data_IF_082457127289
#
_entry.id   IF_082457127289
#
_cell.length_a   1.000
_cell.length_b   1.000
_cell.length_c   1.000
_cell.angle_alpha   90.00
_cell.angle_beta   90.00
_cell.angle_gamma   90.00
#
_symmetry.space_group_name_H-M   'P 1'
#
loop_
_entity.id
_entity.type
_entity.pdbx_description
1 polymer ?
#
# COMPACT_ATOMS: atom_id res chain seq x y z
N UNK A 1 -14.61 4.33 24.57
CA UNK A 1 -13.64 5.45 25.05
C UNK A 1 -14.00 6.81 24.52
N UNK A 2 -13.84 6.52 22.78
CA UNK A 2 -13.30 7.54 22.14
C UNK A 2 -14.71 8.93 21.72
N UNK A 3 -15.72 8.23 22.01
CA UNK A 3 -17.18 8.73 22.08
C UNK A 3 -17.59 9.58 23.45
N UNK A 4 -17.26 8.99 24.98
CA UNK A 4 -17.01 9.51 25.82
C UNK A 4 -15.98 10.98 26.20
N UNK A 5 -14.54 10.97 25.51
CA UNK A 5 -13.45 11.87 25.60
C UNK A 5 -14.23 13.40 24.76
N UNK A 6 -14.87 12.94 23.75
CA UNK A 6 -14.95 13.83 22.82
C UNK A 6 -16.83 14.62 23.12
N UNK A 7 -17.53 13.84 23.67
CA UNK A 7 -18.47 14.23 24.60
C UNK A 7 -18.21 15.03 26.07
N UNK A 8 -16.99 14.67 26.99
CA UNK A 8 -16.39 15.55 27.47
C UNK A 8 -15.96 16.55 26.88
N UNK A 9 -14.99 16.50 25.94
CA UNK A 9 -14.64 17.65 25.62
C UNK A 9 -15.76 18.87 25.42
N UNK A 10 -16.65 18.36 24.69
CA UNK A 10 -17.84 19.23 24.16
C UNK A 10 -18.75 20.19 25.41
N UNK A 11 -18.58 19.13 26.26
CA UNK A 11 -19.23 19.53 27.56
C UNK A 11 -18.38 20.56 28.62
N UNK A 12 -17.02 20.43 28.29
CA UNK A 12 -16.24 21.07 28.90
C UNK A 12 -15.91 22.81 28.42
N UNK A 13 -15.57 22.72 26.69
CA UNK A 13 -15.69 23.50 26.02
C UNK A 13 -17.09 24.30 25.84
N UNK A 14 -18.12 23.84 26.60
CA UNK A 14 -19.76 24.64 26.62
C UNK A 14 -20.40 24.79 27.52
N UNK A 15 -21.11 23.82 28.42
CA UNK A 15 -21.72 24.37 29.82
C UNK A 15 -20.89 24.16 30.81
N UNK A 16 -19.72 24.04 30.83
CA UNK A 16 -18.20 23.81 32.26
C UNK A 16 -17.46 24.89 31.92
N UNK A 17 -18.03 25.49 30.70
CA UNK A 17 -16.51 26.26 30.69
C UNK A 17 -15.92 27.67 31.65
N UNK A 18 -17.27 28.20 32.49
CA UNK A 18 -16.87 28.98 33.38
C UNK A 18 -16.35 28.60 34.56
N UNK A 19 -16.44 27.30 34.61
CA UNK A 19 -15.68 26.24 36.10
C UNK A 19 -14.13 26.73 35.84
N UNK A 20 -13.48 27.51 36.69
CA UNK A 20 -12.64 27.66 36.50
C UNK A 20 -11.24 26.76 37.06
N UNK A 21 -11.92 25.82 37.75
CA UNK A 21 -10.97 24.60 38.24
C UNK A 21 -11.04 23.47 37.30
N UNK A 22 -11.92 22.99 36.52
CA UNK A 22 -11.74 22.50 35.14
C UNK A 22 -10.58 22.96 33.87
N UNK A 23 -9.46 23.96 34.45
CA UNK A 23 -8.61 24.70 33.17
C UNK A 23 -7.66 23.45 32.91
N UNK A 24 -7.23 22.42 34.05
CA UNK A 24 -6.28 21.49 33.64
C UNK A 24 -6.61 20.32 32.90
N UNK A 25 -7.75 19.84 33.60
CA UNK A 25 -8.65 18.72 32.69
C UNK A 25 -8.90 19.26 31.31
N UNK A 26 -9.16 20.39 31.10
CA UNK A 26 -9.57 21.18 29.33
C UNK A 26 -8.31 20.65 29.00
N UNK A 27 -7.15 21.33 29.01
CA UNK A 27 -5.67 21.38 28.86
C UNK A 27 -5.06 20.08 28.55
N UNK A 28 -5.39 18.90 29.48
CA UNK A 28 -5.27 17.65 29.46
C UNK A 28 -5.94 17.05 28.31
N UNK A 29 -7.54 17.06 28.61
CA UNK A 29 -8.36 15.93 27.56
C UNK A 29 -8.50 17.00 25.89
N UNK A 30 -8.13 18.56 25.71
CA UNK A 30 -7.43 18.51 24.66
C UNK A 30 -6.51 18.00 24.03
N UNK A 31 -5.36 17.86 24.77
CA UNK A 31 -3.75 17.35 24.42
C UNK A 31 -4.36 15.70 24.39
N UNK A 32 -4.86 15.22 25.28
CA UNK A 32 -5.32 13.62 24.47
C UNK A 32 -5.72 13.43 23.61
N UNK A 33 -6.88 14.77 22.90
CA UNK A 33 -7.83 14.78 21.38
C UNK A 33 -6.88 15.13 20.47
N UNK A 34 -5.37 15.90 20.83
CA UNK A 34 -4.53 15.94 19.25
C UNK A 34 -3.52 14.67 19.68
N UNK A 35 -3.14 14.19 20.71
CA UNK A 35 -2.40 12.80 20.51
C UNK A 35 -3.00 11.67 19.61
N UNK A 36 -4.29 11.48 20.15
CA UNK A 36 -5.36 10.61 19.71
C UNK A 36 -5.65 10.97 17.54
N UNK A 37 -5.76 12.17 17.40
CA UNK A 37 -5.79 12.27 16.24
C UNK A 37 -4.39 11.80 14.99
N UNK A 38 -3.06 12.06 15.81
CA UNK A 38 -2.06 11.91 15.48
C UNK A 38 -1.49 10.59 14.97
N UNK A 39 -2.25 9.76 16.36
CA UNK A 39 -1.95 8.25 15.91
C UNK A 39 -3.02 7.57 15.38
N UNK A 40 -4.33 7.85 15.26
CA UNK A 40 -5.09 7.30 14.17
C UNK A 40 -4.68 7.54 12.85
N UNK A 41 -3.98 9.11 12.61
CA UNK A 41 -3.45 9.39 10.84
C UNK A 41 -2.29 8.60 10.66
N UNK A 42 -1.51 8.45 11.86
CA UNK A 42 -0.53 7.55 11.20
C UNK A 42 -0.38 5.78 11.85
N UNK A 43 -1.10 5.80 11.72
CA UNK A 43 -1.26 3.85 11.43
C UNK A 43 -2.26 3.88 10.37
N UNK A 44 -3.52 4.50 10.22
CA UNK A 44 -3.62 4.78 8.87
C UNK A 44 -3.13 4.93 8.06
N UNK A 45 -1.92 5.88 7.39
CA UNK A 45 -0.41 5.79 7.09
C UNK A 45 -0.18 4.37 6.45
N UNK A 46 0.43 3.47 8.00
CA UNK A 46 1.19 2.24 7.86
C UNK A 46 0.26 1.51 7.33
N UNK A 47 -1.29 1.22 7.12
CA UNK A 47 -2.31 0.92 6.63
C UNK A 47 -1.78 0.74 5.18
N UNK A 48 -2.38 1.94 4.58
CA UNK A 48 -1.88 2.42 3.61
C UNK A 48 -0.98 2.43 2.47
N UNK A 49 0.20 2.46 3.02
CA UNK A 49 0.90 2.13 2.33
C UNK A 49 2.55 1.30 3.00
N UNK A 50 2.02 0.68 4.20
CA UNK A 50 3.35 -0.32 4.50
C UNK A 50 2.66 -1.60 4.38
N UNK A 51 1.23 -1.71 5.32
CA UNK A 51 0.78 -3.37 5.31
C UNK A 51 0.29 -3.82 3.92
N UNK A 52 -0.60 -2.74 3.19
CA UNK A 52 -0.70 -2.91 1.78
C UNK A 52 0.59 -4.04 1.14
N UNK A 53 1.79 -2.60 1.46
CA UNK A 53 2.43 -3.54 0.04
C UNK A 53 3.55 -4.69 0.34
N UNK A 54 3.02 -4.99 1.40
CA UNK A 54 4.33 -5.53 2.48
C UNK A 54 3.76 -7.24 1.97
N UNK A 55 2.94 -7.80 1.69
CA UNK A 55 2.71 -9.52 1.05
C UNK A 55 2.93 -9.02 -0.13
N UNK A 56 3.35 -8.18 -1.23
CA UNK A 56 3.16 -8.40 -2.82
C UNK A 56 4.38 -9.06 -3.09
N UNK A 57 5.77 -8.34 -2.52
CA UNK A 57 7.25 -9.04 -2.85
C UNK A 57 7.49 -10.46 -2.72
N UNK A 58 6.76 -11.27 -1.91
CA UNK A 58 6.79 -12.34 -1.27
C UNK A 58 6.29 -13.40 -2.34
N UNK A 59 5.58 -13.61 -3.37
CA UNK A 59 5.16 -14.52 -4.25
C UNK A 59 6.32 -14.73 -4.86
N UNK A 60 7.03 -14.66 -5.62
CA UNK A 60 8.29 -14.74 -6.29
C UNK A 60 9.02 -15.88 -5.74
N UNK A 61 9.35 -16.07 -4.67
CA UNK A 61 10.22 -17.34 -3.61
C UNK A 61 9.24 -18.37 -3.24
N UNK A 62 7.86 -18.16 -3.77
CA UNK A 62 7.68 -20.00 -3.24
C UNK A 62 7.61 -20.76 -4.34
N UNK A 63 7.40 -20.38 -6.06
CA UNK A 63 7.22 -20.92 -7.44
C UNK A 63 8.74 -21.20 -7.49
N UNK A 64 10.09 -21.37 -6.85
CA UNK A 64 10.69 -21.78 -6.39
C UNK A 64 11.21 -22.98 -5.55
N UNK A 65 10.25 -23.21 -4.76
CA UNK A 65 10.53 -24.35 -3.93
C UNK A 65 9.37 -25.58 -4.06
N UNK A 66 8.79 -25.67 -5.17
CA UNK A 66 7.78 -26.65 -5.07
C UNK A 66 7.98 -27.65 -6.63
N UNK A 67 9.67 -27.52 -6.70
CA UNK A 67 10.03 -28.37 -8.10
C UNK A 67 11.64 -29.27 -7.98
N UNK A 68 12.15 -28.91 -6.39
CA UNK A 68 12.87 -30.05 -6.56
C UNK A 68 13.18 -30.81 -4.89
N UNK A 69 11.63 -31.59 -4.94
CA UNK A 69 11.67 -33.22 -4.86
C UNK A 69 11.27 -34.40 -5.56
N UNK A 70 11.97 -35.42 -5.75
CA UNK A 70 11.88 -36.19 -6.01
C UNK A 70 12.35 -36.08 -7.67
N UNK A 71 13.08 -36.57 -8.04
CA UNK A 71 13.90 -37.17 -9.16
C UNK A 71 14.97 -38.13 -8.53
N UNK A 72 14.45 -39.07 -9.00
CA UNK A 72 15.14 -40.30 -9.41
C UNK A 72 14.35 -41.53 -9.78
N UNK A 73 14.19 -42.45 -10.98
CA UNK A 73 13.70 -43.09 -11.88
C UNK A 73 14.09 -43.55 -12.87
N UNK A 74 15.09 -43.97 -14.04
CA UNK A 74 14.70 -44.47 -15.01
C UNK A 74 13.70 -44.35 -16.45
N UNK A 75 14.27 -43.71 -17.27
CA UNK A 75 13.99 -44.24 -18.65
C UNK A 75 12.53 -44.25 -19.50
N UNK A 76 13.03 -44.33 -20.78
CA UNK A 76 12.46 -44.78 -21.91
C UNK A 76 10.92 -43.72 -22.53
N UNK A 77 11.07 -43.25 -23.55
CA UNK A 77 10.20 -42.75 -24.26
C UNK A 77 9.25 -43.16 -24.97
N UNK A 78 8.11 -42.78 -25.29
CA UNK A 78 7.06 -43.40 -26.13
C UNK A 78 6.12 -42.16 -26.44
N UNK A 79 5.80 -42.15 -27.46
CA UNK A 79 5.00 -41.13 -28.42
C UNK A 79 3.42 -41.64 -29.20
N UNK A 80 2.30 -40.76 -28.56
CA UNK A 80 1.07 -41.41 -29.24
C UNK A 80 0.33 -40.16 -29.63
N UNK A 81 -0.41 -40.19 -30.34
CA UNK A 81 -1.13 -39.13 -30.90
C UNK A 81 -2.29 -39.33 -31.02
N UNK A 82 -3.59 -39.22 -30.18
CA UNK A 82 -5.17 -38.66 -30.41
C UNK A 82 -5.87 -38.19 -29.54
N UNK A 83 -7.14 -37.74 -29.50
CA UNK A 83 -7.58 -36.80 -30.41
C UNK A 83 -8.72 -36.08 -30.05
N UNK A 84 -9.44 -35.53 -30.71
CA UNK A 84 -10.59 -34.81 -30.65
C UNK A 84 -10.94 -34.30 -29.28
N UNK A 85 -11.73 -33.63 -29.53
CA UNK A 85 -12.78 -32.43 -28.29
C UNK A 85 -14.40 -32.98 -28.86
N UNK A 86 -15.57 -32.72 -27.93
CA UNK A 86 -16.77 -32.28 -27.99
C UNK A 86 -17.60 -32.17 -27.21
N UNK A 87 -18.38 -31.77 -26.52
CA UNK A 87 -19.05 -31.20 -24.92
C UNK A 87 -20.21 -31.66 -24.85
N UNK A 88 -21.04 -31.48 -24.22
CA UNK A 88 -22.43 -31.54 -23.65
C UNK A 88 -23.68 -32.24 -23.50
N UNK A 89 -24.09 -33.21 -22.52
CA UNK A 89 -25.95 -32.66 -22.21
C UNK A 89 -26.06 -33.26 -21.01
N UNK A 90 -27.29 -32.90 -20.73
CA UNK A 90 -28.33 -33.51 -19.40
C UNK A 90 -27.79 -33.86 -18.33
N UNK A 91 -29.12 -34.09 -17.27
CA UNK A 91 -30.58 -33.81 -17.56
C UNK A 91 -31.03 -33.27 -16.41
N UNK A 92 -31.95 -32.06 -16.01
CA UNK A 92 -32.40 -31.38 -15.55
C UNK A 92 -34.39 -32.23 -15.17
N UNK A 93 -34.37 -32.14 -13.85
CA UNK A 93 -35.44 -32.79 -13.50
C UNK A 93 -36.34 -32.77 -11.95
N UNK A 94 -36.96 -32.05 -10.98
CA UNK A 94 -37.86 -31.10 -10.94
C UNK A 94 -38.25 -31.25 -9.42
N UNK A 95 -39.12 -30.06 -8.92
CA UNK A 95 -40.08 -29.17 -9.68
C UNK A 95 -40.46 -27.71 -8.26
N UNK A 96 -41.84 -27.10 -8.43
CA UNK A 96 -42.02 -26.15 -7.57
C UNK A 96 -41.65 -24.80 -7.28
N UNK A 97 -41.56 -23.95 -7.63
CA UNK A 97 -43.59 -23.11 -7.62
C UNK A 97 -43.28 -22.63 -6.21
N UNK A 98 -43.66 -21.35 -6.27
CA UNK A 98 -43.78 -20.38 -6.53
C UNK A 98 -44.07 -18.62 -6.51
N UNK A 99 -43.70 -17.58 -7.21
CA UNK A 99 -43.41 -16.57 -6.74
C UNK A 99 -43.97 -14.83 -5.87
N UNK A 100 -42.81 -14.47 -5.49
CA UNK A 100 -43.27 -12.83 -4.73
C UNK A 100 -42.60 -11.50 -4.68
N UNK A 101 -41.95 -11.06 -5.43
CA UNK A 101 -42.17 -9.57 -4.85
C UNK A 101 -40.56 -9.20 -4.21
N UNK A 102 -40.13 -7.52 -4.82
CA UNK A 102 -39.47 -6.82 -3.69
C UNK A 102 -37.66 -6.94 -3.90
N UNK A 103 -36.99 -6.49 -4.59
CA UNK A 103 -35.80 -6.26 -4.38
C UNK A 103 -35.53 -4.73 -3.29
N UNK A 104 -35.25 -5.07 -2.48
CA UNK A 104 -34.83 -3.88 -1.52
C UNK A 104 -34.57 -3.90 0.08
N UNK A 105 -33.68 -3.71 0.32
CA UNK A 105 -33.38 -4.00 2.03
C UNK A 105 -32.36 -5.21 2.55
N UNK A 106 -31.67 -5.63 2.13
CA UNK A 106 -30.46 -6.50 2.82
C UNK A 106 -28.63 -5.61 2.88
N UNK A 107 -28.82 -4.53 3.01
CA UNK A 107 -27.67 -4.46 3.29
C UNK A 107 -27.59 -3.27 4.65
N UNK A 108 -28.42 -3.63 5.44
CA UNK A 108 -28.48 -2.80 6.56
C UNK A 108 -28.33 -3.61 7.91
N UNK A 109 -27.90 -4.90 8.38
CA UNK A 109 -27.34 -5.79 9.01
C UNK A 109 -25.83 -6.23 8.98
N UNK A 110 -25.29 -5.39 8.54
CA UNK A 110 -23.70 -5.66 9.45
C UNK A 110 -23.91 -5.04 10.64
N UNK A 111 -24.81 -5.63 11.41
CA UNK A 111 -24.18 -5.65 13.07
C UNK A 111 -22.59 -5.90 13.20
N UNK A 112 -22.02 -5.53 13.55
CA UNK A 112 -20.81 -5.23 14.55
C UNK A 112 -20.61 -6.67 15.57
N UNK A 113 -20.75 -7.69 14.81
CA UNK A 113 -20.59 -9.35 15.68
C UNK A 113 -19.12 -8.66 15.42
N UNK A 114 -18.54 -9.12 17.09
CA UNK A 114 -16.96 -8.93 17.00
C UNK A 114 -16.93 -10.63 16.79
N UNK A 115 -15.96 -10.90 15.93
CA UNK A 115 -16.01 -12.42 15.69
C UNK A 115 -14.38 -12.68 16.40
N UNK A 116 -14.40 -12.55 17.52
CA UNK A 116 -13.13 -12.45 18.55
C UNK A 116 -11.64 -13.18 18.06
N UNK A 117 -12.18 -14.23 17.32
CA UNK A 117 -11.03 -15.28 16.81
C UNK A 117 -10.42 -14.82 16.06
N UNK A 118 -10.54 -13.88 15.37
CA UNK A 118 -9.99 -13.47 14.20
C UNK A 118 -8.88 -12.10 14.34
N UNK A 119 -7.66 -12.34 13.64
CA UNK A 119 -6.94 -11.25 14.08
C UNK A 119 -7.17 -10.12 12.90
N UNK A 120 -7.69 -8.64 14.32
CA UNK A 120 -8.31 -7.18 13.10
C UNK A 120 -6.80 -6.71 12.74
N UNK A 121 -5.52 -7.40 12.99
CA UNK A 121 -4.62 -6.60 11.88
C UNK A 121 -4.28 -7.42 10.62
N UNK A 122 -4.59 -8.57 10.60
CA UNK A 122 -5.07 -9.42 8.96
C UNK A 122 -6.11 -8.47 8.57
N UNK A 123 -7.63 -8.40 9.11
CA UNK A 123 -8.84 -7.56 8.49
C UNK A 123 -8.30 -5.97 8.05
N UNK A 124 -6.71 -6.06 7.27
CA UNK A 124 -6.47 -4.32 7.09
C UNK A 124 -7.56 -3.31 6.58
N UNK A 125 -8.87 -3.63 6.04
CA UNK A 125 -9.97 -3.06 5.19
C UNK A 125 -11.07 -2.64 6.52
N UNK A 126 -10.74 -3.88 7.11
CA UNK A 126 -11.75 -3.19 8.38
C UNK A 126 -11.51 -2.64 9.17
N UNK A 127 -9.64 -2.79 10.03
CA UNK A 127 -9.40 -1.82 10.47
C UNK A 127 -9.02 -0.07 9.93
N UNK A 128 -8.89 -0.13 8.51
CA UNK A 128 -9.25 1.26 8.07
C UNK A 128 -10.04 1.82 8.33
N UNK A 129 -11.47 1.12 8.37
CA UNK A 129 -12.37 1.94 8.77
C UNK A 129 -12.75 1.77 10.42
N UNK A 130 -12.21 1.18 11.01
CA UNK A 130 -12.07 1.56 12.36
C UNK A 130 -11.37 2.89 12.70
N UNK A 131 -10.36 3.09 11.98
CA UNK A 131 -9.04 4.58 12.47
C UNK A 131 -10.31 5.77 11.85
N UNK A 132 -11.13 4.99 10.53
CA UNK A 132 -11.64 6.33 10.00
C UNK A 132 -12.81 6.51 11.04
N UNK A 133 -13.82 5.94 11.51
CA UNK A 133 -14.81 5.82 12.31
C UNK A 133 -14.31 6.86 13.84
N UNK A 134 -13.15 6.15 13.36
CA UNK A 134 -12.21 6.96 15.30
C UNK A 134 -12.19 8.62 14.96
N UNK A 135 -11.49 8.43 13.47
CA UNK A 135 -11.00 9.95 13.17
C UNK A 135 -12.53 11.24 13.06
N UNK A 136 -13.73 10.49 12.50
CA UNK A 136 -14.72 10.99 12.18
C UNK A 136 -15.18 11.43 14.08
N UNK A 137 -15.23 10.34 14.81
CA UNK A 137 -15.96 10.66 16.38
C UNK A 137 -14.78 11.73 17.04
N UNK A 138 -13.87 12.37 16.77
CA UNK A 138 -12.76 13.47 16.79
C UNK A 138 -13.04 14.66 16.04
N UNK A 139 -13.95 14.71 15.28
CA UNK A 139 -13.89 15.59 14.12
C UNK A 139 -13.13 16.06 13.61
N UNK A 140 -12.31 14.80 12.84
CA UNK A 140 -11.05 15.66 11.92
C UNK A 140 -10.76 14.93 10.86
N UNK A 141 -12.23 14.73 9.90
CA UNK A 141 -12.19 14.25 8.68
C UNK A 141 -11.57 15.17 7.59
N UNK A 142 -11.65 16.67 7.81
CA UNK A 142 -10.81 17.63 7.29
C UNK A 142 -9.62 17.08 6.45
N UNK A 143 -8.77 17.40 7.92
CA UNK A 143 -7.37 17.85 8.69
C UNK A 143 -6.99 15.41 8.22
N UNK A 144 -7.66 15.07 8.39
CA UNK A 144 -7.12 13.22 7.88
C UNK A 144 -7.09 13.12 6.39
N UNK A 145 -8.11 14.01 5.40
CA UNK A 145 -7.84 13.71 3.97
C UNK A 145 -6.90 14.48 3.47
N UNK A 146 -6.94 15.82 4.09
CA UNK A 146 -5.33 16.73 4.12
C UNK A 146 -4.20 16.09 4.18
N UNK A 147 -4.47 15.58 4.91
CA UNK A 147 -2.55 14.28 5.78
C UNK A 147 -2.56 13.27 4.70
N UNK A 148 -3.89 12.57 4.33
CA UNK A 148 -3.44 11.86 3.21
C UNK A 148 -2.69 11.93 1.85
N UNK A 149 -3.27 13.46 1.32
CA UNK A 149 -3.07 14.08 0.28
C UNK A 149 -1.41 15.20 0.16
N UNK A 150 -1.39 15.65 1.69
CA UNK A 150 0.12 15.73 1.91
C UNK A 150 1.20 14.71 1.63
N UNK A 151 1.08 13.60 2.15
CA UNK A 151 1.65 12.58 2.57
C UNK A 151 2.06 11.58 1.42
N UNK A 152 0.97 11.63 -0.05
CA UNK A 152 0.90 10.53 -0.36
C UNK A 152 2.00 10.52 -1.83
N UNK A 153 1.98 11.63 -2.04
CA UNK A 153 3.53 11.40 -3.17
C UNK A 153 5.05 11.10 -2.79
N UNK A 154 5.06 11.56 -1.35
CA UNK A 154 6.19 11.01 -0.49
C UNK A 154 6.28 9.95 -0.17
N UNK A 155 4.81 8.97 0.48
CA UNK A 155 5.03 7.35 0.13
C UNK A 155 5.00 7.04 -0.74
N UNK A 156 4.41 7.34 -1.96
CA UNK A 156 4.99 6.40 -3.02
C UNK A 156 6.38 6.60 -3.39
N UNK A 157 6.57 8.04 -3.25
CA UNK A 157 8.35 7.93 -3.32
C UNK A 157 9.20 6.82 -2.53
N UNK A 158 8.71 6.84 -1.46
CA UNK A 158 9.15 5.78 -0.36
C UNK A 158 9.07 4.08 -0.71
N UNK A 159 7.90 3.73 -1.55
CA UNK A 159 7.74 2.49 -1.88
C UNK A 159 8.70 2.23 -3.10
N UNK A 160 9.28 3.49 -4.32
CA UNK A 160 10.24 3.33 -5.47
C UNK A 160 11.39 2.80 -4.49
N UNK A 161 11.60 3.47 -3.30
CA UNK A 161 12.76 3.55 -2.58
C UNK A 161 13.30 2.34 -2.43
N UNK A 162 12.06 2.08 -1.62
CA UNK A 162 12.07 0.21 -0.81
C UNK A 162 12.23 -0.50 -2.09
N UNK A 163 11.29 -0.54 -2.97
CA UNK A 163 11.71 -1.35 -3.95
C UNK A 163 13.08 -1.42 -4.58
N UNK A 164 13.54 -0.31 -5.37
CA UNK A 164 14.45 -0.22 -6.10
C UNK A 164 16.16 -1.10 -5.29
N UNK A 165 15.57 -0.91 -3.76
CA UNK A 165 16.77 -1.43 -2.93
C UNK A 165 16.82 -2.86 -2.60
N UNK A 166 15.50 -3.28 -2.52
CA UNK A 166 15.06 -4.41 -2.58
C UNK A 166 15.19 -5.87 -4.08
N UNK A 167 14.96 -5.19 -5.17
CA UNK A 167 15.21 -5.74 -6.15
C UNK A 167 17.25 -5.39 -6.27
N UNK A 168 17.64 -4.27 -6.24
CA UNK A 168 19.05 -4.71 -6.50
C UNK A 168 19.85 -5.40 -5.11
N UNK A 169 19.26 -5.62 -3.98
CA UNK A 169 20.08 -6.48 -3.03
C UNK A 169 19.27 -8.09 -3.86
N UNK A 170 18.09 -8.15 -4.21
CA UNK A 170 17.72 -9.78 -4.35
C UNK A 170 18.93 -9.79 -5.90
N UNK A 171 19.15 -9.29 -6.58
CA UNK A 171 20.12 -9.05 -8.21
C UNK A 171 21.79 -9.44 -7.66
N UNK A 172 22.00 -8.84 -6.67
CA UNK A 172 23.53 -9.02 -5.68
C UNK A 172 23.50 -10.58 -5.18
N UNK A 173 22.65 -10.56 -4.60
CA UNK A 173 22.17 -12.27 -3.72
C UNK A 173 22.53 -13.54 -5.05
N UNK A 174 21.39 -13.15 -6.04
CA UNK A 174 21.82 -13.77 -7.12
C UNK A 174 23.07 -14.54 -7.59
N UNK A 175 23.88 -13.25 -7.30
CA UNK A 175 25.63 -13.31 -7.93
C UNK A 175 25.46 -12.40 -9.77
N UNK A 176 24.30 -11.90 -10.11
CA UNK A 176 24.45 -11.01 -11.40
C UNK A 176 25.39 -10.38 -11.68
N UNK A 177 26.58 -10.47 -12.38
CA UNK A 177 27.12 -9.10 -12.87
C UNK A 177 26.48 -8.00 -13.96
N UNK A 178 25.89 -7.55 -12.44
CA UNK A 178 25.07 -5.59 -12.59
C UNK A 178 26.12 -4.85 -13.89
N UNK A 179 27.15 -5.16 -13.63
CA UNK A 179 28.21 -4.42 -13.95
C UNK A 179 28.05 -4.75 -15.89
N UNK A 180 27.16 -5.65 -16.28
CA UNK A 180 27.15 -5.95 -17.85
C UNK A 180 25.74 -6.08 -18.33
N UNK A 181 25.11 -5.68 -19.20
CA UNK A 181 24.39 -5.59 -20.15
C UNK A 181 22.85 -6.25 -19.54
N UNK A 182 22.52 -6.53 -18.27
CA UNK A 182 20.99 -6.88 -17.82
C UNK A 182 20.26 -5.86 -17.55
N UNK A 183 20.88 -4.73 -17.52
CA UNK A 183 20.01 -3.11 -16.94
C UNK A 183 18.60 -3.15 -17.44
N UNK A 184 18.30 -3.84 -18.64
CA UNK A 184 16.82 -3.62 -18.57
C UNK A 184 15.93 -4.51 -17.82
N UNK A 185 16.60 -5.87 -17.37
CA UNK A 185 15.79 -6.83 -16.68
C UNK A 185 15.29 -6.23 -15.67
N UNK A 186 16.16 -5.65 -14.72
CA UNK A 186 16.25 -5.07 -13.04
C UNK A 186 15.23 -4.24 -13.16
N UNK A 187 14.96 -3.17 -14.06
CA UNK A 187 14.03 -2.08 -14.19
C UNK A 187 12.68 -3.02 -14.35
N UNK A 188 12.51 -4.16 -15.34
CA UNK A 188 11.47 -4.77 -15.83
C UNK A 188 10.80 -5.23 -14.60
N UNK A 189 12.01 -6.01 -13.69
CA UNK A 189 11.39 -6.76 -12.55
C UNK A 189 10.77 -5.53 -10.92
N UNK A 190 11.65 -4.60 -11.77
CA UNK A 190 11.10 -3.51 -10.38
C UNK A 190 9.81 -2.87 -11.24
N UNK A 191 9.38 -2.62 -11.81
CA UNK A 191 8.40 -2.06 -12.50
C UNK A 191 7.22 -2.83 -12.33
N UNK A 192 7.65 -4.60 -12.67
CA UNK A 192 6.08 -5.26 -11.98
C UNK A 192 6.01 -5.64 -10.52
N UNK A 193 7.40 -5.30 -10.11
CA UNK A 193 7.28 -4.83 -8.48
C UNK A 193 6.59 -3.87 -7.52
N UNK A 194 6.72 -2.64 -8.34
CA UNK A 194 5.79 -1.72 -8.40
C UNK A 194 4.38 -1.43 -8.92
N UNK A 195 3.82 -1.72 -10.13
CA UNK A 195 2.81 -1.88 -10.21
C UNK A 195 1.86 -2.71 -9.34
N UNK A 196 2.19 -4.01 -9.25
CA UNK A 196 1.49 -4.65 -7.91
C UNK A 196 1.35 -3.68 -6.12
N UNK A 197 2.90 -3.35 -5.96
CA UNK A 197 2.57 -1.96 -5.06
C UNK A 197 1.83 -0.97 -5.16
N UNK A 198 1.61 -0.40 -6.08
CA UNK A 198 1.13 0.49 -6.37
C UNK A 198 -0.63 0.51 -6.46
N UNK A 199 -1.01 -0.64 -7.38
CA UNK A 199 -2.30 -1.63 -7.32
C UNK A 199 -2.90 -1.73 -5.64
N UNK A 200 -1.71 -2.30 -5.41
CA UNK A 200 -2.30 -2.40 -3.17
C UNK A 200 -2.40 -1.16 -2.51
N UNK A 201 -2.14 -0.06 -3.01
CA UNK A 201 -2.36 1.29 -2.66
C UNK A 201 -3.34 1.92 -2.92
N UNK A 202 -3.42 2.02 -4.28
CA UNK A 202 -5.22 2.17 -5.18
C UNK A 202 -5.72 1.66 -4.71
N UNK A 203 -6.05 0.36 -4.24
CA UNK A 203 -6.96 -0.56 -3.55
C UNK A 203 -6.94 -0.35 -2.12
N UNK A 204 -5.66 -0.11 -1.20
CA UNK A 204 -6.58 0.43 -0.07
C UNK A 204 -6.75 1.88 0.08
N UNK A 205 -6.34 2.88 -0.70
CA UNK A 205 -7.33 4.49 -1.15
C UNK A 205 -8.48 4.11 -1.23
N UNK A 206 -9.29 3.15 -2.41
CA UNK A 206 -10.20 3.06 -2.48
C UNK A 206 -11.29 2.19 -1.49
N UNK A 207 -10.62 1.66 -0.50
CA UNK A 207 -11.75 1.27 1.15
C UNK A 207 -11.34 2.18 1.75
N UNK A 208 -10.59 2.95 1.99
CA UNK A 208 -10.57 4.18 2.73
C UNK A 208 -11.22 5.44 2.19
N UNK A 209 -11.21 5.92 0.89
CA UNK A 209 -12.56 6.89 0.04
C UNK A 209 -13.65 6.13 0.61
N UNK A 210 -14.40 5.03 0.51
CA UNK A 210 -15.55 4.47 0.55
C UNK A 210 -15.94 4.73 2.32
N UNK A 211 -15.26 4.64 2.98
CA UNK A 211 -15.36 4.46 4.51
C UNK A 211 -16.06 5.77 4.46
N UNK A 212 -15.00 7.15 3.75
CA UNK A 212 -15.10 8.30 4.37
C UNK A 212 -15.95 9.09 3.52
N UNK A 213 -16.62 8.99 2.58
CA UNK A 213 -17.84 9.19 2.01
C UNK A 213 -19.06 8.53 2.76
N UNK A 214 -18.98 7.17 3.04
CA UNK A 214 -20.20 7.27 4.03
C UNK A 214 -20.05 7.39 5.18
N UNK A 215 -18.87 8.34 5.93
CA UNK A 215 -18.73 9.00 6.79
C UNK A 215 -19.18 10.24 6.91
N UNK A 216 -19.02 11.02 5.63
CA UNK A 216 -19.19 12.38 5.63
C UNK A 216 -20.90 12.64 5.31
N UNK A 217 -21.31 11.02 4.25
CA UNK A 217 -22.91 11.17 3.96
C UNK A 217 -23.90 10.48 5.22
N UNK A 218 -23.42 10.40 6.12
CA UNK A 218 -23.82 9.94 7.35
C UNK A 218 -25.11 11.13 7.61
N UNK A 219 -26.37 11.19 7.87
CA UNK A 219 -26.86 12.37 8.58
C UNK A 219 -26.53 11.91 10.12
N UNK A 220 -26.15 11.48 10.54
CA UNK A 220 -25.21 11.44 12.21
C UNK A 220 -23.83 12.50 12.05
N UNK A 221 -23.25 12.71 11.25
CA UNK A 221 -22.18 13.34 10.99
C UNK A 221 -22.29 14.86 11.01
N UNK A 222 -21.71 15.56 11.99
CA UNK A 222 -21.09 16.67 12.45
C UNK A 222 -20.39 17.76 11.80
N UNK A 223 -20.62 18.10 10.74
CA UNK A 223 -20.10 18.55 9.25
C UNK A 223 -20.95 19.59 9.06
N UNK A 224 -21.39 21.13 9.44
CA UNK A 224 -21.63 21.91 8.52
C UNK A 224 -21.20 22.89 7.51
N UNK A 225 -20.68 21.96 6.55
CA UNK A 225 -19.86 22.13 5.79
C UNK A 225 -19.53 20.96 4.53
N UNK A 226 -19.54 21.27 3.20
CA UNK A 226 -19.46 20.67 1.90
C UNK A 226 -18.12 20.01 2.00
N UNK A 227 -17.50 19.15 3.05
CA UNK A 227 -15.98 18.09 2.70
C UNK A 227 -15.93 17.58 1.59
N UNK A 228 -15.52 18.68 0.57
CA UNK A 228 -14.33 18.18 -0.12
C UNK A 228 -13.38 17.00 -0.18
N UNK A 229 -13.87 15.74 -0.58
CA UNK A 229 -12.60 14.42 -0.59
C UNK A 229 -12.04 14.46 -1.74
N UNK A 230 -10.86 13.67 -1.51
CA UNK A 230 -9.63 13.28 -2.76
C UNK A 230 -10.61 12.63 -3.55
N UNK A 231 -10.63 11.65 -4.68
CA UNK A 231 -10.89 11.17 -5.32
C UNK A 231 -9.45 9.90 -5.76
N UNK A 232 -9.98 8.73 -6.57
CA UNK A 232 -9.07 7.50 -7.02
C UNK A 232 -8.32 8.69 -8.09
N UNK A 233 -9.26 9.90 -8.92
CA UNK A 233 -8.37 10.17 -9.86
C UNK A 233 -6.79 10.68 -9.50
N UNK A 234 -6.90 11.71 -8.10
CA UNK A 234 -5.82 12.42 -7.98
C UNK A 234 -4.87 11.04 -7.05
N UNK A 235 -4.90 10.27 -6.80
CA UNK A 235 -4.41 8.63 -6.45
C UNK A 235 -3.33 8.30 -7.87
N UNK A 236 -4.16 8.18 -8.48
CA UNK A 236 -3.65 7.58 -10.27
C UNK A 236 -2.93 8.92 -10.70
N UNK A 237 -3.26 9.98 -10.56
CA UNK A 237 -2.40 11.06 -11.09
C UNK A 237 -0.86 11.05 -10.31
N UNK A 238 -0.79 10.75 -8.72
CA UNK A 238 0.22 10.98 -8.16
C UNK A 238 0.73 9.84 -8.33
N UNK A 239 0.04 8.56 -8.32
CA UNK A 239 1.01 6.92 -9.26
C UNK A 239 1.53 7.60 -10.16
N UNK A 240 1.09 7.99 -11.28
CA UNK A 240 1.55 8.22 -12.86
C UNK A 240 3.08 9.65 -12.48
N UNK A 241 2.59 10.39 -11.84
CA UNK A 241 3.80 11.31 -11.49
C UNK A 241 5.34 10.58 -11.44
N UNK A 242 5.02 9.96 -10.17
CA UNK A 242 5.92 9.27 -9.42
C UNK A 242 6.86 8.19 -10.25
N UNK A 243 5.79 6.98 -11.35
CA UNK A 243 6.39 6.31 -12.22
C UNK A 243 7.11 6.82 -13.40
N UNK A 244 6.15 8.01 -13.80
CA UNK A 244 7.11 8.58 -14.96
C UNK A 244 8.63 9.56 -14.63
N UNK A 245 8.50 9.79 -12.99
CA UNK A 245 9.42 10.73 -12.31
C UNK A 245 11.12 9.35 -12.94
N UNK A 246 10.72 8.28 -11.93
CA UNK A 246 11.21 7.16 -11.88
C UNK A 246 11.95 6.87 -13.54
N UNK A 247 11.10 6.79 -13.95
CA UNK A 247 11.58 6.63 -15.82
C UNK A 247 11.95 7.49 -16.77
N UNK A 248 11.81 8.63 -16.54
CA UNK A 248 12.90 9.73 -16.76
C UNK A 248 14.33 9.72 -16.21
N UNK A 249 14.59 9.70 -14.72
CA UNK A 249 15.59 9.16 -14.60
C UNK A 249 16.72 8.03 -15.30
N UNK A 250 15.70 6.89 -15.21
CA UNK A 250 16.16 5.80 -15.76
C UNK A 250 16.71 6.03 -16.97
N UNK A 251 16.07 6.49 -17.74
CA UNK A 251 16.61 7.29 -19.44
C UNK A 251 17.36 8.37 -19.28
N UNK A 252 17.36 9.19 -18.81
CA UNK A 252 18.05 10.28 -18.76
C UNK A 252 19.78 9.87 -18.38
N UNK A 253 20.01 8.71 -17.43
CA UNK A 253 21.74 8.27 -17.47
C UNK A 253 21.73 7.27 -18.12
N UNK A 254 20.73 6.48 -19.42
CA UNK A 254 21.14 5.89 -20.42
C UNK A 254 21.76 6.47 -21.31
N UNK A 255 21.07 8.11 -21.41
CA UNK A 255 20.82 8.93 -22.79
C UNK A 255 22.60 9.82 -22.57
N UNK A 256 22.59 10.10 -21.31
CA UNK A 256 23.82 10.69 -20.51
C UNK A 256 25.42 9.62 -21.14
N UNK A 257 25.31 8.25 -20.24
CA UNK A 257 25.63 7.53 -20.65
C UNK A 257 26.66 6.86 -22.02
N UNK A 258 25.65 7.12 -22.80
CA UNK A 258 26.10 7.00 -24.47
C UNK A 258 26.71 8.27 -24.95
N UNK A 259 26.33 9.27 -24.55
CA UNK A 259 26.90 10.86 -25.01
C UNK A 259 28.64 10.89 -24.18
N UNK A 260 29.07 10.25 -23.41
CA UNK A 260 30.13 10.43 -22.39
C UNK A 260 31.57 9.68 -22.60
N UNK A 261 32.14 10.43 -23.02
CA UNK A 261 34.12 9.93 -23.30
C UNK A 261 34.28 9.59 -21.62
N UNK A 262 35.40 8.97 -21.03
CA UNK A 262 36.04 8.55 -20.05
C UNK A 262 36.31 9.64 -19.09
N UNK A 263 35.64 10.31 -18.63
CA UNK A 263 36.43 11.39 -17.58
C UNK A 263 36.11 11.13 -16.34
N UNK A 264 36.50 10.62 -15.76
CA UNK A 264 36.56 10.22 -14.25
C UNK A 264 36.36 11.79 -12.95
N UNK A 265 35.01 11.70 -12.89
CA UNK A 265 34.77 12.64 -11.68
C UNK A 265 34.04 12.60 -10.74
N UNK A 266 33.84 11.80 -9.64
CA UNK A 266 32.67 11.16 -8.54
C UNK A 266 32.25 12.37 -7.77
N UNK A 267 31.07 12.91 -8.60
CA UNK A 267 30.06 14.16 -7.87
C UNK A 267 28.88 13.21 -7.23
N UNK A 268 29.34 14.37 -5.64
CA UNK A 268 28.54 13.12 -4.23
C UNK A 268 27.45 14.22 -4.27
N UNK A 269 25.93 14.44 -5.04
CA UNK A 269 25.13 15.63 -4.98
C UNK A 269 23.95 15.09 -5.38
N UNK A 270 23.23 16.28 -4.13
CA UNK A 270 22.00 15.93 -4.18
C UNK A 270 21.12 14.54 -4.36
N UNK A 271 19.79 14.64 -3.37
CA UNK A 271 18.69 14.19 -2.90
C UNK A 271 17.85 13.51 -4.03
N UNK A 272 18.00 13.95 -4.98
CA UNK A 272 17.02 13.92 -6.03
C UNK A 272 17.97 12.49 -7.38
N UNK A 273 18.96 11.84 -7.06
CA UNK A 273 19.68 10.83 -7.75
C UNK A 273 19.61 9.86 -7.71
N UNK A 274 19.63 9.38 -6.41
CA UNK A 274 19.55 8.09 -6.03
C UNK A 274 19.04 7.25 -6.62
N UNK A 275 18.13 7.11 -7.27
CA UNK A 275 17.51 5.77 -7.96
C UNK A 275 18.20 5.30 -9.03
N UNK A 276 18.59 6.20 -9.74
CA UNK A 276 19.51 6.03 -11.31
C UNK A 276 20.92 5.81 -10.67
N UNK A 277 21.44 6.11 -9.72
CA UNK A 277 22.50 5.70 -9.11
C UNK A 277 22.98 4.14 -8.30
N UNK A 278 21.96 3.59 -8.51
CA UNK A 278 21.55 2.19 -8.19
C UNK A 278 21.77 1.22 -9.27
N UNK A 279 21.47 1.94 -10.33
CA UNK A 279 21.44 1.37 -12.30
C UNK A 279 22.68 2.00 -12.45
N UNK A 280 23.61 2.75 -12.11
CA UNK A 280 25.15 3.19 -12.59
C UNK A 280 26.36 2.45 -11.91
N UNK A 281 25.99 2.21 -11.22
CA UNK A 281 26.67 0.98 -9.87
C UNK A 281 27.93 0.21 -10.23
N UNK A 282 29.27 0.23 -10.74
CA UNK A 282 30.03 -0.69 -10.70
C UNK A 282 30.53 -1.16 -9.22
N UNK A 283 31.13 -2.34 -8.96
CA UNK A 283 31.04 -3.11 -7.86
C UNK A 283 31.74 -2.74 -6.88
N UNK A 284 31.37 -1.86 -5.63
CA UNK A 284 32.53 -1.79 -4.48
C UNK A 284 33.91 -2.71 -4.68
N UNK A 285 35.08 -2.46 -4.61
CA UNK A 285 35.64 -3.55 -4.51
C UNK A 285 35.94 -3.70 -2.96
N UNK A 286 35.65 -5.09 -2.35
CA UNK A 286 35.72 -5.59 -0.86
C UNK A 286 37.40 -5.38 -0.55
N UNK A 287 37.96 -4.63 0.15
CA UNK A 287 39.53 -4.69 0.65
C UNK A 287 39.82 -5.81 0.40
N UNK A 288 41.02 -6.07 -0.08
CA UNK A 288 41.91 -7.45 -0.40
C UNK A 288 43.06 -7.48 1.18
N UNK A 289 42.32 -8.00 2.05
CA UNK A 289 43.05 -8.21 3.03
C UNK A 289 44.21 -8.84 2.43
N UNK A 290 45.82 -8.58 2.22
CA UNK A 290 46.56 -9.48 2.47
C UNK A 290 47.16 -10.93 3.13
N UNK A 291 46.98 -11.84 2.70
CA UNK A 291 47.29 -12.83 2.79
C UNK A 291 48.73 -12.88 3.20
N UNK A 292 49.84 -13.68 4.01
CA UNK A 292 51.23 -13.33 3.92
C UNK A 292 51.44 -12.05 4.53
N UNK A 293 52.24 -11.69 6.05
CA UNK A 293 53.16 -10.72 6.59
C UNK A 293 54.47 -11.00 6.21
#
# INVERSE_FOLDING_TARGET
MFSFQVSAVDSLEGPLLQVEGLSDLRLELHSKKMNMHLVLIDELHRHLYIKSTNRVGQRNKEKGRISSLVKDASSVPLMDVTNLSTPRKFLETSQFSTPGSSSMRETSLLEIKEDMDLDPEENSTVFMGILIKGLAKLKKIPETVKAIQDRLEQELKQIVKRSTTQVADNGYQRGENISQENQPRLLLELLELLFDKFNAVAAAHSVVLGHLQQTVASPCSQYDGDIKLYDMVDVWVKIQDVLQMLLTEYLDMKNTRTASEPSTQLSYASSGREFAAFFAKKKPQRPKNPLFK
#
